data_IF_173805401281
#
_entry.id   IF_173805401281
#
_cell.length_a   1.000
_cell.length_b   1.000
_cell.length_c   1.000
_cell.angle_alpha   90.00
_cell.angle_beta   90.00
_cell.angle_gamma   90.00
#
_symmetry.space_group_name_H-M   'P 1'
#
loop_
_entity.id
_entity.type
_entity.pdbx_description
1 polymer ?
2 non-polymer ?
3 non-polymer ?
4 non-polymer ?
5 water ?
#
# COMPACT_ATOMS: atom_id res chain seq x y z
N UNK A 3 -14.08 -5.95 -23.52
CA UNK A 3 -14.48 -6.35 -22.18
C UNK A 3 -13.99 -5.32 -21.13
N UNK A 4 -12.68 -5.20 -20.98
CA UNK A 4 -12.12 -4.29 -19.99
C UNK A 4 -12.25 -2.84 -20.45
N UNK A 5 -12.61 -1.92 -19.56
CA UNK A 5 -12.71 -0.51 -19.96
C UNK A 5 -11.34 0.12 -20.21
N UNK A 6 -11.35 1.19 -21.03
CA UNK A 6 -10.09 1.86 -21.37
C UNK A 6 -9.47 2.57 -20.17
N UNK A 7 -10.30 2.96 -19.20
CA UNK A 7 -9.85 3.51 -17.93
C UNK A 7 -10.67 2.91 -16.81
N UNK A 8 -10.05 2.80 -15.63
CA UNK A 8 -10.74 2.36 -14.43
C UNK A 8 -10.11 3.02 -13.23
N UNK A 9 -10.94 3.37 -12.25
CA UNK A 9 -10.46 4.02 -11.03
C UNK A 9 -11.25 3.45 -9.87
N UNK A 10 -10.56 2.71 -9.00
CA UNK A 10 -11.21 2.09 -7.86
C UNK A 10 -11.95 3.11 -7.00
N UNK A 11 -11.43 4.34 -6.89
CA UNK A 11 -12.12 5.35 -6.09
C UNK A 11 -13.50 5.68 -6.66
N UNK A 12 -13.65 5.60 -7.98
CA UNK A 12 -14.95 5.83 -8.62
C UNK A 12 -15.84 4.59 -8.58
N UNK A 13 -15.25 3.39 -8.68
CA UNK A 13 -16.08 2.17 -8.65
C UNK A 13 -16.68 1.92 -7.27
N UNK A 14 -15.93 2.21 -6.19
CA UNK A 14 -16.38 1.94 -4.83
C UNK A 14 -16.39 3.26 -4.05
N UNK A 15 -17.37 4.13 -4.34
CA UNK A 15 -17.37 5.47 -3.70
C UNK A 15 -17.68 5.48 -2.22
N UNK A 16 -18.15 4.38 -1.62
CA UNK A 16 -18.39 4.35 -0.18
C UNK A 16 -17.25 3.70 0.60
N UNK A 17 -16.09 3.53 -0.01
CA UNK A 17 -14.92 2.92 0.63
C UNK A 17 -13.84 3.98 0.76
N UNK A 18 -13.79 4.72 1.87
CA UNK A 18 -12.92 5.90 1.97
C UNK A 18 -11.44 5.59 2.06
N UNK A 19 -11.07 4.36 2.45
CA UNK A 19 -9.65 4.07 2.50
C UNK A 19 -9.02 4.04 1.11
N UNK A 20 -9.81 3.84 0.05
CA UNK A 20 -9.22 3.80 -1.29
C UNK A 20 -8.66 5.18 -1.64
N UNK A 21 -9.29 6.24 -1.16
CA UNK A 21 -8.85 7.60 -1.42
C UNK A 21 -7.70 8.05 -0.50
N UNK A 22 -7.38 7.28 0.53
CA UNK A 22 -6.52 7.75 1.61
C UNK A 22 -5.05 7.49 1.31
N UNK A 23 -4.21 8.51 1.52
CA UNK A 23 -2.76 8.41 1.31
C UNK A 23 -2.08 8.37 2.67
N UNK A 24 -1.19 7.40 2.85
CA UNK A 24 -0.50 7.22 4.11
C UNK A 24 0.92 7.81 4.02
N UNK A 25 1.65 7.73 5.13
CA UNK A 25 3.04 8.20 5.23
C UNK A 25 3.82 7.19 6.05
N UNK A 26 4.76 6.50 5.43
CA UNK A 26 5.50 5.51 6.19
C UNK A 26 6.51 6.14 7.14
N UNK A 27 6.71 7.46 7.09
CA UNK A 27 7.68 8.12 7.97
C UNK A 27 9.11 7.76 7.60
N UNK A 28 10.03 7.98 8.54
CA UNK A 28 11.44 7.63 8.36
C UNK A 28 11.66 6.17 8.73
N UNK A 29 11.08 5.31 7.89
CA UNK A 29 11.11 3.87 8.10
C UNK A 29 10.87 3.26 6.73
N UNK A 30 11.53 2.16 6.44
CA UNK A 30 11.40 1.54 5.14
C UNK A 30 10.30 0.49 5.13
N UNK A 31 9.06 0.93 5.40
CA UNK A 31 7.93 0.04 5.61
C UNK A 31 6.98 0.01 4.41
N UNK A 32 7.44 0.50 3.25
CA UNK A 32 6.61 0.52 2.05
C UNK A 32 6.02 -0.84 1.76
N UNK A 33 6.80 -1.92 2.00
CA UNK A 33 6.32 -3.27 1.75
C UNK A 33 5.08 -3.59 2.59
N UNK A 34 5.01 -3.04 3.81
CA UNK A 34 3.85 -3.25 4.67
C UNK A 34 2.68 -2.35 4.29
N UNK A 35 2.96 -1.09 3.94
CA UNK A 35 1.88 -0.17 3.61
C UNK A 35 1.17 -0.59 2.32
N UNK A 36 1.90 -0.96 1.28
CA UNK A 36 1.25 -1.45 0.08
C UNK A 36 0.27 -2.58 0.38
N UNK A 37 0.65 -3.49 1.29
CA UNK A 37 -0.25 -4.60 1.61
C UNK A 37 -1.47 -4.12 2.39
N UNK A 38 -1.27 -3.38 3.49
CA UNK A 38 -2.40 -3.10 4.37
C UNK A 38 -3.37 -2.10 3.73
N UNK A 39 -2.88 -1.22 2.84
CA UNK A 39 -3.79 -0.36 2.09
C UNK A 39 -4.67 -1.18 1.15
N UNK A 40 -4.05 -2.07 0.37
CA UNK A 40 -4.83 -2.90 -0.53
C UNK A 40 -5.79 -3.81 0.22
N UNK A 41 -5.35 -4.35 1.37
CA UNK A 41 -6.22 -5.19 2.21
C UNK A 41 -7.41 -4.38 2.75
N UNK A 42 -7.16 -3.14 3.21
CA UNK A 42 -8.22 -2.30 3.74
C UNK A 42 -9.28 -2.03 2.67
N UNK A 43 -8.84 -1.70 1.45
CA UNK A 43 -9.75 -1.54 0.32
C UNK A 43 -10.54 -2.82 0.03
N UNK A 44 -9.87 -3.98 -0.02
CA UNK A 44 -10.58 -5.20 -0.39
C UNK A 44 -11.61 -5.61 0.67
N UNK A 45 -11.32 -5.38 1.97
CA UNK A 45 -12.32 -5.67 3.02
C UNK A 45 -13.57 -4.84 2.79
N UNK A 46 -13.41 -3.55 2.50
CA UNK A 46 -14.57 -2.72 2.23
C UNK A 46 -15.31 -3.19 0.97
N UNK A 47 -14.56 -3.55 -0.08
CA UNK A 47 -15.15 -4.08 -1.30
C UNK A 47 -15.85 -5.40 -1.03
N UNK A 48 -15.20 -6.29 -0.26
CA UNK A 48 -15.74 -7.61 0.01
C UNK A 48 -17.06 -7.53 0.77
N UNK A 49 -17.28 -6.47 1.54
CA UNK A 49 -18.47 -6.29 2.37
C UNK A 49 -19.38 -5.19 1.86
N UNK A 50 -19.12 -4.65 0.66
CA UNK A 50 -19.97 -3.61 0.09
C UNK A 50 -20.13 -2.44 1.05
N UNK A 51 -19.01 -2.05 1.65
CA UNK A 51 -18.92 -0.86 2.51
C UNK A 51 -19.55 -1.05 3.91
N UNK A 52 -19.91 -2.27 4.28
CA UNK A 52 -20.41 -2.45 5.64
C UNK A 52 -19.25 -2.49 6.65
N UNK A 53 -18.07 -2.88 6.20
CA UNK A 53 -16.87 -2.88 7.03
C UNK A 53 -15.86 -2.00 6.32
N UNK A 54 -15.52 -0.86 6.92
CA UNK A 54 -14.54 0.05 6.36
C UNK A 54 -13.56 0.37 7.48
N UNK A 55 -12.39 -0.29 7.45
CA UNK A 55 -11.39 -0.18 8.50
C UNK A 55 -10.03 0.07 7.88
N UNK A 56 -9.20 0.83 8.61
CA UNK A 56 -7.79 0.97 8.28
C UNK A 56 -7.05 -0.19 8.95
N UNK A 57 -6.54 -1.12 8.14
CA UNK A 57 -5.74 -2.21 8.69
C UNK A 57 -4.37 -1.65 9.10
N UNK A 58 -3.79 -2.20 10.17
CA UNK A 58 -2.63 -1.58 10.84
C UNK A 58 -1.33 -1.91 10.12
N UNK A 59 -0.70 -0.90 9.53
CA UNK A 59 0.68 -1.08 9.09
C UNK A 59 1.57 -1.49 10.26
N UNK A 60 1.31 -0.94 11.45
CA UNK A 60 2.12 -1.25 12.62
C UNK A 60 2.09 -2.74 12.96
N UNK A 61 0.92 -3.36 12.89
CA UNK A 61 0.81 -4.77 13.26
C UNK A 61 1.66 -5.64 12.33
N UNK A 62 1.61 -5.37 11.03
CA UNK A 62 2.37 -6.15 10.05
C UNK A 62 3.87 -5.87 10.16
N UNK A 63 4.25 -4.62 10.37
CA UNK A 63 5.65 -4.24 10.43
C UNK A 63 6.35 -4.88 11.63
N UNK A 64 5.68 -4.91 12.78
CA UNK A 64 6.34 -5.31 14.02
C UNK A 64 6.17 -6.79 14.31
N UNK A 65 5.11 -7.44 13.83
CA UNK A 65 4.82 -8.80 14.27
C UNK A 65 5.13 -9.87 13.22
N UNK A 66 5.48 -9.49 11.99
CA UNK A 66 5.72 -10.53 10.99
C UNK A 66 7.06 -11.24 11.21
N UNK A 67 8.08 -10.51 11.66
CA UNK A 67 9.36 -11.14 11.92
C UNK A 67 10.14 -11.47 10.65
N UNK A 68 11.00 -12.49 10.77
CA UNK A 68 11.95 -12.78 9.70
C UNK A 68 11.27 -13.22 8.41
N UNK A 69 10.05 -13.74 8.51
CA UNK A 69 9.37 -14.24 7.32
C UNK A 69 9.14 -13.12 6.31
N UNK A 70 8.88 -11.90 6.78
CA UNK A 70 8.58 -10.79 5.89
C UNK A 70 9.83 -10.06 5.42
N UNK A 71 10.90 -10.09 6.20
CA UNK A 71 12.09 -9.31 5.92
C UNK A 71 12.69 -8.78 7.20
N UNK A 72 13.03 -7.50 7.25
CA UNK A 72 13.65 -6.92 8.44
C UNK A 72 13.01 -5.58 8.79
N UNK A 73 11.67 -5.54 8.83
CA UNK A 73 10.99 -4.42 9.45
C UNK A 73 11.22 -3.12 8.71
N UNK A 74 11.66 -2.09 9.45
CA UNK A 74 11.94 -0.78 8.86
C UNK A 74 13.13 -0.79 7.92
N UNK A 75 13.84 -1.91 7.75
CA UNK A 75 14.90 -1.98 6.77
C UNK A 75 14.43 -2.60 5.46
N UNK A 76 13.14 -2.81 5.31
CA UNK A 76 12.61 -3.37 4.09
C UNK A 76 12.13 -4.80 4.29
N UNK A 77 11.32 -5.24 3.33
CA UNK A 77 10.67 -6.53 3.42
C UNK A 77 10.09 -6.93 2.08
N UNK A 78 9.21 -7.92 2.12
CA UNK A 78 8.74 -8.59 0.90
C UNK A 78 7.22 -8.65 0.84
N UNK A 79 6.60 -7.96 -0.14
CA UNK A 79 5.13 -7.93 -0.19
C UNK A 79 4.46 -9.29 -0.19
N UNK A 80 4.95 -10.23 -0.99
CA UNK A 80 4.33 -11.55 -1.05
C UNK A 80 4.23 -12.16 0.34
N UNK A 81 5.28 -11.98 1.16
CA UNK A 81 5.27 -12.61 2.47
C UNK A 81 4.38 -11.84 3.45
N UNK A 82 4.16 -10.54 3.22
CA UNK A 82 3.23 -9.77 4.05
C UNK A 82 1.79 -10.24 3.86
N UNK A 83 1.40 -10.54 2.62
CA UNK A 83 0.05 -11.07 2.42
C UNK A 83 -0.09 -12.44 3.03
N UNK A 84 0.97 -13.25 3.01
CA UNK A 84 0.92 -14.57 3.64
C UNK A 84 0.69 -14.44 5.15
N UNK A 85 1.36 -13.49 5.79
CA UNK A 85 1.12 -13.27 7.22
C UNK A 85 -0.33 -12.89 7.50
N UNK A 86 -0.95 -12.15 6.59
CA UNK A 86 -2.35 -11.79 6.75
C UNK A 86 -3.23 -13.04 6.77
N UNK A 87 -2.89 -14.05 5.96
CA UNK A 87 -3.72 -15.26 6.00
C UNK A 87 -3.40 -16.15 7.19
N UNK A 88 -2.24 -16.01 7.82
CA UNK A 88 -1.80 -16.92 8.87
C UNK A 88 -2.15 -16.40 10.27
N UNK A 89 -1.74 -15.17 10.58
CA UNK A 89 -1.98 -14.58 11.88
C UNK A 89 -2.95 -13.41 11.84
N UNK A 90 -3.25 -12.89 10.65
CA UNK A 90 -4.21 -11.82 10.51
C UNK A 90 -3.62 -10.49 10.95
N UNK A 91 -4.39 -9.43 10.74
CA UNK A 91 -3.95 -8.10 11.07
C UNK A 91 -5.05 -7.36 11.79
N UNK A 92 -4.69 -6.62 12.84
CA UNK A 92 -5.62 -5.75 13.57
C UNK A 92 -5.74 -4.40 12.86
N UNK A 93 -6.65 -3.55 13.34
CA UNK A 93 -6.85 -2.23 12.75
C UNK A 93 -5.93 -1.20 13.40
N UNK A 94 -5.79 -0.07 12.71
CA UNK A 94 -5.04 1.07 13.19
C UNK A 94 -4.83 2.11 12.12
N UNK A 95 -5.11 3.37 12.42
CA UNK A 95 -5.00 4.45 11.48
C UNK A 95 -3.65 5.14 11.52
N UNK A 96 -3.67 6.42 11.16
CA UNK A 96 -2.46 7.21 10.95
C UNK A 96 -1.78 7.52 12.29
N UNK A 97 -0.59 8.10 12.19
CA UNK A 97 0.17 8.45 13.38
C UNK A 97 -0.63 9.42 14.24
N UNK A 98 -0.71 9.10 15.54
CA UNK A 98 -1.46 9.90 16.51
C UNK A 98 -2.88 10.20 16.05
N UNK A 99 -3.54 9.21 15.42
CA UNK A 99 -4.95 9.33 15.09
C UNK A 99 -5.85 8.76 16.17
N UNK A 100 -5.30 7.99 17.10
CA UNK A 100 -6.08 7.25 18.10
C UNK A 100 -7.21 6.47 17.44
N UNK A 101 -6.95 5.93 16.24
CA UNK A 101 -7.91 5.16 15.47
C UNK A 101 -7.47 3.70 15.44
N UNK A 102 -8.38 2.80 15.78
CA UNK A 102 -8.10 1.38 15.69
C UNK A 102 -7.28 0.85 16.85
N UNK A 103 -6.86 -0.41 16.69
CA UNK A 103 -6.14 -1.12 17.73
C UNK A 103 -4.71 -0.63 17.87
N UNK A 104 -3.95 -0.63 16.76
CA UNK A 104 -2.53 -0.28 16.75
C UNK A 104 -2.27 0.76 15.67
N UNK A 105 -2.57 2.03 15.94
CA UNK A 105 -2.22 3.08 14.97
C UNK A 105 -0.71 3.19 14.80
N UNK A 106 -0.32 3.76 13.67
CA UNK A 106 1.10 3.85 13.29
C UNK A 106 1.90 4.65 14.30
N UNK A 107 3.06 4.14 14.70
CA UNK A 107 3.85 4.78 15.73
C UNK A 107 5.01 5.60 15.18
N UNK A 108 5.31 5.51 13.88
CA UNK A 108 6.40 6.25 13.27
C UNK A 108 5.86 7.60 12.78
N UNK A 109 6.42 8.73 13.21
CA UNK A 109 5.86 10.03 12.83
C UNK A 109 6.06 10.33 11.35
N UNK A 110 5.23 11.20 10.78
CA UNK A 110 5.33 11.52 9.36
C UNK A 110 6.51 12.45 9.07
N UNK A 111 6.83 12.60 7.80
CA UNK A 111 7.98 13.42 7.43
C UNK A 111 7.89 13.81 5.95
N UNK A 112 8.84 14.64 5.51
CA UNK A 112 8.83 15.18 4.16
C UNK A 112 9.69 14.31 3.26
N UNK A 113 9.08 13.80 2.20
CA UNK A 113 9.78 12.86 1.28
C UNK A 113 10.19 13.60 0.01
N UNK A 114 11.37 14.19 0.05
CA UNK A 114 11.93 14.87 -1.13
C UNK A 114 11.05 16.06 -1.55
N UNK A 115 10.32 16.65 -0.60
CA UNK A 115 9.52 17.84 -0.87
C UNK A 115 9.66 18.78 0.31
N UNK A 116 9.34 20.04 0.07
CA UNK A 116 9.38 21.04 1.13
C UNK A 116 8.06 21.09 1.87
N UNK A 117 8.15 21.18 3.19
CA UNK A 117 6.96 21.13 4.01
C UNK A 117 7.29 21.47 5.44
N UNK A 118 6.25 21.49 6.27
CA UNK A 118 6.43 21.88 7.65
C UNK A 118 6.86 20.72 8.54
N UNK A 119 6.75 19.49 8.06
CA UNK A 119 7.18 18.34 8.85
C UNK A 119 8.70 18.20 8.73
N UNK A 120 9.32 17.49 9.68
CA UNK A 120 10.74 17.24 9.55
C UNK A 120 11.04 16.45 8.29
N UNK A 121 12.17 16.71 7.65
CA UNK A 121 12.56 15.86 6.50
C UNK A 121 12.80 14.43 6.94
N UNK A 122 12.46 13.49 6.05
CA UNK A 122 12.71 12.09 6.34
C UNK A 122 14.20 11.82 6.42
N UNK A 123 14.55 10.97 7.39
CA UNK A 123 15.95 10.58 7.63
C UNK A 123 16.07 9.06 7.45
N UNK A 124 17.20 8.48 7.82
CA UNK A 124 17.32 7.02 7.76
C UNK A 124 17.20 6.38 9.13
N UNK A 125 16.39 6.97 10.01
CA UNK A 125 16.29 6.47 11.40
C UNK A 125 15.18 5.41 11.47
N UNK A 126 15.45 4.21 10.94
CA UNK A 126 14.43 3.16 10.93
C UNK A 126 14.74 1.97 11.82
N UNK A 127 14.44 2.05 13.11
CA UNK A 127 14.56 0.85 13.96
C UNK A 127 13.14 0.25 14.07
N UNK A 128 13.00 -1.07 13.90
CA UNK A 128 11.62 -1.64 13.85
C UNK A 128 11.06 -1.69 15.27
N UNK A 129 9.93 -1.01 15.55
CA UNK A 129 9.31 -1.06 16.85
C UNK A 129 8.94 -2.49 17.30
N UNK A 130 8.64 -2.63 18.59
CA UNK A 130 8.37 -3.95 19.14
C UNK A 130 6.96 -4.38 18.82
N UNK A 131 6.80 -5.69 18.65
CA UNK A 131 5.48 -6.30 18.44
C UNK A 131 4.75 -6.31 19.78
N UNK A 132 3.90 -5.30 19.99
CA UNK A 132 3.05 -5.19 21.17
C UNK A 132 1.64 -5.66 20.79
N UNK A 133 1.30 -6.88 21.22
CA UNK A 133 -0.01 -7.46 20.94
C UNK A 133 -1.08 -6.96 21.89
N UNK A 134 -1.18 -5.65 22.04
CA UNK A 134 -2.19 -5.01 22.88
C UNK A 134 -2.76 -3.83 22.12
N UNK A 135 -4.06 -3.60 22.28
CA UNK A 135 -4.68 -2.49 21.59
C UNK A 135 -4.49 -1.21 22.38
N UNK A 136 -4.75 -0.09 21.71
CA UNK A 136 -4.60 1.21 22.34
C UNK A 136 -5.55 1.30 23.54
N UNK A 137 -5.15 1.99 24.61
CA UNK A 137 -6.05 2.13 25.77
C UNK A 137 -7.41 2.71 25.37
N UNK A 138 -8.47 2.06 25.84
CA UNK A 138 -9.82 2.46 25.50
C UNK A 138 -10.38 1.85 24.24
N UNK A 139 -9.58 1.10 23.47
CA UNK A 139 -10.10 0.43 22.29
C UNK A 139 -10.89 -0.79 22.72
N UNK A 140 -12.15 -0.87 22.26
CA UNK A 140 -13.08 -1.83 22.87
C UNK A 140 -12.72 -3.29 22.55
N UNK A 141 -12.62 -3.71 21.28
CA UNK A 141 -12.30 -5.12 21.02
C UNK A 141 -10.90 -5.42 21.52
N UNK A 142 -10.67 -6.67 21.93
CA UNK A 142 -9.30 -6.96 22.31
C UNK A 142 -8.46 -7.14 21.04
N UNK A 143 -7.16 -7.29 21.24
CA UNK A 143 -6.24 -7.46 20.12
C UNK A 143 -6.59 -8.72 19.31
N UNK A 144 -6.87 -9.84 20.01
CA UNK A 144 -7.26 -11.06 19.32
C UNK A 144 -8.54 -10.87 18.51
N UNK A 145 -9.55 -10.26 19.11
CA UNK A 145 -10.83 -10.07 18.43
C UNK A 145 -10.77 -9.12 17.25
N UNK A 146 -9.80 -8.21 17.23
CA UNK A 146 -9.71 -7.20 16.18
C UNK A 146 -8.95 -7.70 14.96
N UNK A 147 -8.51 -8.95 14.97
CA UNK A 147 -7.74 -9.49 13.86
C UNK A 147 -8.62 -9.68 12.63
N UNK A 148 -8.10 -9.27 11.47
CA UNK A 148 -8.74 -9.52 10.19
C UNK A 148 -7.86 -10.47 9.39
N UNK A 149 -8.46 -11.55 8.87
CA UNK A 149 -7.72 -12.63 8.22
C UNK A 149 -7.96 -12.67 6.72
N UNK A 150 -6.95 -13.16 6.00
CA UNK A 150 -7.06 -13.43 4.58
C UNK A 150 -7.39 -14.89 4.31
N UNK A 151 -8.27 -15.10 3.32
CA UNK A 151 -8.53 -16.44 2.81
C UNK A 151 -7.31 -16.99 2.09
N UNK A 152 -6.66 -16.16 1.28
CA UNK A 152 -5.49 -16.61 0.53
C UNK A 152 -4.62 -15.40 0.19
N UNK A 153 -3.47 -15.71 -0.42
CA UNK A 153 -2.62 -14.70 -1.05
C UNK A 153 -1.99 -15.37 -2.27
N UNK A 154 -1.70 -14.56 -3.29
CA UNK A 154 -1.28 -15.12 -4.56
C UNK A 154 -0.56 -14.06 -5.37
N UNK A 155 0.26 -14.51 -6.31
CA UNK A 155 0.88 -13.62 -7.29
C UNK A 155 -0.08 -13.42 -8.45
N UNK A 156 -0.07 -12.24 -9.02
CA UNK A 156 -0.70 -12.02 -10.31
C UNK A 156 0.38 -12.12 -11.37
N UNK A 157 0.03 -12.71 -12.50
CA UNK A 157 1.02 -12.92 -13.55
C UNK A 157 1.46 -11.58 -14.15
N UNK A 158 2.68 -11.59 -14.69
CA UNK A 158 3.30 -10.45 -15.33
C UNK A 158 2.63 -10.20 -16.67
N UNK A 159 1.36 -9.84 -16.63
CA UNK A 159 0.55 -9.62 -17.80
C UNK A 159 -0.38 -8.45 -17.51
N UNK A 160 -0.32 -7.44 -18.38
CA UNK A 160 -1.12 -6.23 -18.23
C UNK A 160 -2.60 -6.57 -18.07
N UNK A 161 -3.12 -7.44 -18.94
CA UNK A 161 -4.55 -7.75 -18.93
C UNK A 161 -4.96 -8.53 -17.68
N UNK A 162 -4.09 -9.39 -17.14
CA UNK A 162 -4.44 -10.11 -15.92
C UNK A 162 -4.46 -9.19 -14.71
N UNK A 163 -3.49 -8.28 -14.63
CA UNK A 163 -3.46 -7.31 -13.54
C UNK A 163 -4.68 -6.41 -13.61
N UNK A 164 -5.05 -5.94 -14.82
CA UNK A 164 -6.25 -5.12 -14.92
C UNK A 164 -7.49 -5.89 -14.50
N UNK A 165 -7.60 -7.15 -14.96
CA UNK A 165 -8.75 -7.98 -14.61
C UNK A 165 -8.84 -8.20 -13.11
N UNK A 166 -7.69 -8.41 -12.47
CA UNK A 166 -7.64 -8.61 -11.02
C UNK A 166 -8.15 -7.37 -10.29
N UNK A 167 -7.69 -6.19 -10.68
CA UNK A 167 -8.17 -4.97 -10.03
C UNK A 167 -9.66 -4.79 -10.28
N UNK A 168 -10.08 -5.02 -11.53
CA UNK A 168 -11.45 -4.79 -11.98
C UNK A 168 -12.43 -5.64 -11.22
N UNK A 169 -12.06 -6.88 -10.93
CA UNK A 169 -12.95 -7.81 -10.23
C UNK A 169 -12.76 -7.82 -8.72
N UNK A 170 -11.53 -7.74 -8.23
CA UNK A 170 -11.25 -7.99 -6.83
C UNK A 170 -10.75 -6.80 -6.06
N UNK A 171 -10.43 -5.69 -6.73
CA UNK A 171 -9.99 -4.51 -6.01
C UNK A 171 -8.50 -4.27 -6.12
N UNK A 172 -8.03 -3.25 -5.42
CA UNK A 172 -6.62 -2.83 -5.53
C UNK A 172 -5.63 -3.91 -5.10
N UNK A 173 -4.45 -3.88 -5.71
CA UNK A 173 -3.40 -4.86 -5.50
C UNK A 173 -2.14 -4.15 -4.97
N UNK A 174 -1.20 -4.94 -4.47
CA UNK A 174 0.13 -4.43 -4.16
C UNK A 174 1.05 -4.77 -5.32
N UNK A 175 1.92 -3.81 -5.67
CA UNK A 175 2.95 -4.04 -6.67
C UNK A 175 4.28 -3.54 -6.15
N UNK A 176 5.31 -3.74 -6.97
CA UNK A 176 6.65 -3.31 -6.64
C UNK A 176 7.36 -2.92 -7.93
N UNK A 177 8.24 -1.93 -7.82
CA UNK A 177 9.01 -1.48 -8.97
C UNK A 177 10.32 -0.90 -8.46
N UNK A 178 11.26 -0.71 -9.38
CA UNK A 178 12.56 -0.13 -9.10
C UNK A 178 12.47 1.39 -9.16
N UNK A 179 12.95 2.07 -8.11
CA UNK A 179 12.94 3.53 -8.08
C UNK A 179 14.28 4.05 -8.63
N UNK A 180 14.21 4.89 -9.65
CA UNK A 180 15.35 5.64 -10.12
C UNK A 180 15.22 7.08 -9.65
N UNK A 181 16.35 7.80 -9.60
CA UNK A 181 16.36 9.07 -8.89
C UNK A 181 15.43 10.09 -9.54
N UNK A 182 15.22 10.02 -10.86
CA UNK A 182 14.26 10.94 -11.47
C UNK A 182 12.83 10.74 -10.95
N UNK A 183 12.53 9.56 -10.40
CA UNK A 183 11.19 9.33 -9.85
C UNK A 183 10.91 10.21 -8.64
N UNK A 184 11.97 10.56 -7.88
CA UNK A 184 11.77 11.28 -6.63
C UNK A 184 11.16 12.66 -6.85
N UNK A 185 11.32 13.21 -8.05
CA UNK A 185 10.85 14.55 -8.39
C UNK A 185 9.49 14.54 -9.09
N UNK A 186 8.82 13.38 -9.14
CA UNK A 186 7.55 13.28 -9.87
C UNK A 186 6.54 14.30 -9.36
N UNK A 187 5.90 15.01 -10.28
CA UNK A 187 4.78 15.88 -9.93
C UNK A 187 3.47 15.48 -10.57
N UNK A 188 3.47 15.22 -11.88
CA UNK A 188 2.22 14.98 -12.60
C UNK A 188 2.56 14.22 -13.87
N UNK A 189 1.52 13.83 -14.60
CA UNK A 189 1.71 13.13 -15.86
C UNK A 189 2.02 11.66 -15.62
N UNK A 190 2.52 11.01 -16.67
CA UNK A 190 2.85 9.59 -16.64
C UNK A 190 4.35 9.44 -16.47
N UNK A 191 4.78 8.86 -15.35
CA UNK A 191 6.20 8.67 -15.14
C UNK A 191 6.76 7.62 -16.10
N UNK A 192 7.87 7.96 -16.75
CA UNK A 192 8.74 7.04 -17.49
C UNK A 192 10.17 7.36 -17.14
N UNK A 193 10.96 6.33 -16.83
CA UNK A 193 12.32 6.56 -16.40
C UNK A 193 13.15 7.09 -17.56
N UNK A 194 13.83 8.23 -17.35
CA UNK A 194 14.64 8.81 -18.41
C UNK A 194 16.06 9.10 -17.94
N UNK A 195 16.24 9.34 -16.63
CA UNK A 195 17.55 9.71 -16.10
C UNK A 195 17.71 9.17 -14.69
N UNK A 196 18.96 9.00 -14.27
CA UNK A 196 19.29 8.82 -12.88
C UNK A 196 19.58 7.37 -12.50
N UNK A 197 20.32 7.21 -11.40
CA UNK A 197 20.76 5.89 -10.97
C UNK A 197 19.66 5.16 -10.21
N UNK A 198 19.85 3.84 -10.08
CA UNK A 198 18.89 2.99 -9.39
C UNK A 198 19.01 3.23 -7.88
N UNK A 199 17.89 3.54 -7.22
CA UNK A 199 17.93 3.79 -5.78
C UNK A 199 17.55 2.59 -4.94
N UNK A 200 16.62 1.78 -5.42
CA UNK A 200 16.14 0.63 -4.65
C UNK A 200 14.73 0.27 -5.06
N UNK A 201 14.23 -0.77 -4.42
CA UNK A 201 12.90 -1.26 -4.71
C UNK A 201 11.88 -0.64 -3.78
N UNK A 202 10.68 -0.43 -4.32
CA UNK A 202 9.60 0.28 -3.64
C UNK A 202 8.32 -0.50 -3.89
N UNK A 203 7.44 -0.56 -2.89
CA UNK A 203 6.23 -1.36 -2.95
C UNK A 203 5.03 -0.44 -2.73
N UNK A 204 4.01 -0.55 -3.58
CA UNK A 204 2.96 0.46 -3.65
C UNK A 204 1.63 -0.22 -3.89
N UNK A 205 0.58 0.59 -3.96
CA UNK A 205 -0.79 0.12 -4.17
C UNK A 205 -1.27 0.60 -5.54
N UNK A 206 -1.63 -0.34 -6.41
CA UNK A 206 -2.13 -0.05 -7.74
C UNK A 206 -3.65 -0.13 -7.69
N UNK A 207 -4.32 0.91 -8.14
CA UNK A 207 -5.77 0.98 -7.95
C UNK A 207 -6.52 1.38 -9.21
N UNK A 208 -5.86 1.34 -10.36
CA UNK A 208 -6.54 1.61 -11.61
C UNK A 208 -5.56 1.81 -12.76
N UNK A 209 -6.12 2.33 -13.85
CA UNK A 209 -5.36 2.53 -15.09
C UNK A 209 -6.07 3.56 -15.97
N UNK A 210 -5.37 3.99 -16.99
CA UNK A 210 -5.94 4.97 -17.90
C UNK A 210 -5.01 5.22 -19.05
N UNK A 211 -5.33 6.28 -19.79
CA UNK A 211 -4.49 6.79 -20.87
C UNK A 211 -4.42 8.30 -20.71
N UNK A 212 -3.23 8.86 -20.77
CA UNK A 212 -3.04 10.30 -20.66
C UNK A 212 -2.18 10.73 -21.84
N UNK A 213 -2.75 11.56 -22.72
CA UNK A 213 -2.06 12.07 -23.91
C UNK A 213 -1.47 10.91 -24.70
N UNK A 214 -2.30 9.90 -24.93
CA UNK A 214 -1.89 8.72 -25.67
C UNK A 214 -1.01 7.74 -24.92
N UNK A 215 -0.60 8.06 -23.69
CA UNK A 215 0.31 7.20 -22.94
C UNK A 215 -0.48 6.36 -21.95
N UNK A 216 -0.51 5.03 -22.07
CA UNK A 216 -1.24 4.22 -21.09
C UNK A 216 -0.50 4.20 -19.76
N UNK A 217 -1.25 4.17 -18.68
CA UNK A 217 -0.63 4.24 -17.36
C UNK A 217 -1.38 3.38 -16.34
N UNK A 218 -0.68 3.12 -15.23
CA UNK A 218 -1.26 2.59 -14.00
C UNK A 218 -1.50 3.74 -13.03
N UNK A 219 -2.64 3.72 -12.34
CA UNK A 219 -2.90 4.67 -11.26
C UNK A 219 -2.42 4.06 -9.95
N UNK A 220 -1.48 4.73 -9.28
CA UNK A 220 -0.77 4.17 -8.13
C UNK A 220 -0.83 5.12 -6.93
N UNK A 221 -1.10 4.56 -5.75
CA UNK A 221 -0.94 5.29 -4.49
C UNK A 221 0.46 5.05 -3.93
N UNK A 222 1.19 6.14 -3.68
CA UNK A 222 2.44 6.13 -2.93
C UNK A 222 2.14 6.33 -1.44
N UNK A 223 3.12 6.00 -0.60
CA UNK A 223 2.95 6.18 0.85
C UNK A 223 3.94 7.21 1.39
N UNK A 224 4.08 8.33 0.68
CA UNK A 224 4.98 9.42 1.07
C UNK A 224 4.19 10.66 1.43
N UNK A 225 2.99 10.47 1.98
CA UNK A 225 2.09 11.57 2.33
C UNK A 225 1.53 12.29 1.09
N UNK A 226 0.65 13.26 1.33
CA UNK A 226 -0.11 13.85 0.23
C UNK A 226 0.64 14.95 -0.50
N UNK A 227 1.63 15.57 0.14
CA UNK A 227 2.32 16.65 -0.55
C UNK A 227 3.40 16.16 -1.50
N UNK A 228 3.68 14.86 -1.52
CA UNK A 228 4.52 14.28 -2.55
C UNK A 228 3.71 14.00 -3.82
N UNK A 229 4.33 14.27 -4.97
CA UNK A 229 3.71 13.89 -6.24
C UNK A 229 2.37 14.57 -6.50
N UNK A 230 1.42 13.81 -7.05
CA UNK A 230 0.11 14.33 -7.45
C UNK A 230 -0.89 14.01 -6.35
N UNK A 231 -0.86 14.82 -5.31
CA UNK A 231 -1.66 14.61 -4.10
C UNK A 231 -1.39 13.25 -3.47
N UNK A 232 -0.15 12.76 -3.60
CA UNK A 232 0.22 11.46 -3.07
C UNK A 232 0.13 10.31 -4.06
N UNK A 233 -0.59 10.48 -5.17
CA UNK A 233 -0.66 9.46 -6.20
C UNK A 233 0.37 9.77 -7.29
N UNK A 234 0.65 8.76 -8.11
CA UNK A 234 1.41 8.97 -9.33
C UNK A 234 0.83 8.06 -10.41
N UNK A 235 1.18 8.34 -11.65
CA UNK A 235 0.89 7.49 -12.79
C UNK A 235 2.19 6.95 -13.36
N UNK A 236 2.21 5.68 -13.74
CA UNK A 236 3.41 5.09 -14.31
C UNK A 236 3.05 4.33 -15.60
N UNK A 237 3.98 4.36 -16.56
CA UNK A 237 3.77 3.74 -17.88
C UNK A 237 3.34 2.29 -17.76
N UNK A 238 2.31 1.91 -18.53
CA UNK A 238 1.64 0.61 -18.45
C UNK A 238 1.85 -0.16 -19.75
N UNK A 239 2.11 -1.46 -19.63
CA UNK A 239 2.14 -2.35 -20.77
C UNK A 239 3.52 -2.79 -21.19
N UNK A 240 4.59 -2.26 -20.56
CA UNK A 240 5.95 -2.60 -20.92
C UNK A 240 6.76 -3.07 -19.72
N UNK A 241 6.10 -3.54 -18.65
CA UNK A 241 6.77 -3.93 -17.41
C UNK A 241 7.78 -2.86 -16.96
N UNK A 242 7.38 -1.60 -17.13
CA UNK A 242 8.33 -0.49 -16.93
C UNK A 242 8.81 -0.43 -15.49
N UNK A 243 10.13 -0.47 -15.31
CA UNK A 243 10.72 -0.51 -13.96
C UNK A 243 10.26 -1.74 -13.17
N UNK A 244 9.76 -2.77 -13.85
CA UNK A 244 9.28 -3.95 -13.17
C UNK A 244 7.90 -3.83 -12.57
N UNK A 245 7.13 -2.80 -12.94
CA UNK A 245 5.85 -2.52 -12.26
C UNK A 245 4.86 -3.67 -12.43
N UNK A 246 4.95 -4.44 -13.52
CA UNK A 246 4.01 -5.53 -13.76
C UNK A 246 4.54 -6.89 -13.30
N UNK A 247 5.68 -6.94 -12.62
CA UNK A 247 6.35 -8.20 -12.38
C UNK A 247 6.24 -8.72 -10.95
N UNK A 248 5.71 -7.92 -10.01
CA UNK A 248 5.74 -8.31 -8.61
C UNK A 248 4.39 -8.02 -7.95
N UNK A 249 3.30 -8.21 -8.69
CA UNK A 249 1.96 -7.87 -8.21
C UNK A 249 1.43 -9.03 -7.37
N UNK A 250 0.89 -8.71 -6.19
CA UNK A 250 0.39 -9.70 -5.24
C UNK A 250 -0.94 -9.19 -4.70
N UNK A 251 -1.83 -10.13 -4.36
CA UNK A 251 -3.13 -9.79 -3.78
C UNK A 251 -3.63 -11.00 -3.01
N UNK A 252 -4.90 -10.93 -2.59
CA UNK A 252 -5.50 -11.97 -1.77
C UNK A 252 -6.92 -11.57 -1.42
N UNK A 253 -7.69 -12.55 -0.98
CA UNK A 253 -9.13 -12.40 -0.73
C UNK A 253 -9.37 -12.40 0.78
N UNK A 254 -10.10 -11.42 1.32
CA UNK A 254 -10.36 -11.41 2.77
C UNK A 254 -11.28 -12.55 3.21
N UNK A 255 -11.12 -12.94 4.46
CA UNK A 255 -12.10 -13.85 5.07
C UNK A 255 -13.19 -12.91 5.60
N UNK A 256 -14.43 -13.38 5.69
CA UNK A 256 -15.55 -12.55 6.18
C UNK A 256 -15.49 -12.42 7.71
N UNK A 257 -15.45 -11.18 8.22
CA UNK A 257 -15.49 -10.88 9.68
C UNK A 257 -14.14 -11.14 10.36
#
# INVERSE_FOLDING_TARGET
DLKLPASFDAREQWPQCPTIKEIRDQGSCGSCWAFGAVEAISDRICIHTNAHVSVEVSAEDLLTCCGSMCGDGCNGGYPAEAWNFWTRKGLVSGGLYESHVGCRPYSIPPCEHHVNGSRPPCTGEGDTPKCSKICEPGYSPTYKQDKHYGYNSYSVSNSEKDIMAEIYKNGPVEGAFSVYSDFLLYKSGVYQHVTGEMMGGHAIRILGWGVENGTPYWLVANSWNTDWGDNGFFKILRGQDHCGIESEVVAGIPRTD
#
